data_IF_185247868835
#
_entry.id   IF_185247868835
#
_cell.length_a   1.000
_cell.length_b   1.000
_cell.length_c   1.000
_cell.angle_alpha   90.00
_cell.angle_beta   90.00
_cell.angle_gamma   90.00
#
_symmetry.space_group_name_H-M   'P 1'
#
loop_
_entity.id
_entity.type
_entity.pdbx_description
1 polymer ?
#
# COMPACT_ATOMS: atom_id res chain seq x y z
N UNK A 1 -25.19 -0.21 10.38
CA UNK A 1 -23.59 0.16 10.17
C UNK A 1 -23.09 -0.36 9.23
N UNK A 2 -24.02 0.19 7.55
CA UNK A 2 -23.50 -0.42 6.48
C UNK A 2 -21.84 -0.26 5.96
N UNK A 3 -21.24 -1.37 6.30
CA UNK A 3 -20.20 -1.37 5.02
C UNK A 3 -20.64 -1.67 3.84
N UNK A 4 -20.77 -0.22 2.69
CA UNK A 4 -21.15 -0.26 1.86
C UNK A 4 -19.92 -1.28 1.09
N UNK A 5 -19.68 -2.24 0.36
CA UNK A 5 -18.63 -2.69 -0.39
C UNK A 5 -18.11 -0.89 -1.71
N UNK A 6 -16.58 -1.24 -1.39
CA UNK A 6 -15.80 -0.17 -1.80
C UNK A 6 -16.12 -0.25 -3.84
N UNK A 7 -16.17 0.42 -4.20
CA UNK A 7 -16.61 0.61 -5.15
C UNK A 7 -14.75 0.50 -6.11
N UNK A 8 -14.27 -0.14 -7.06
CA UNK A 8 -13.27 0.47 -7.74
C UNK A 8 -12.32 1.42 -7.95
N UNK A 9 -13.84 2.45 -8.33
CA UNK A 9 -13.39 3.59 -8.50
C UNK A 9 -13.43 4.54 -7.11
N UNK A 10 -13.66 4.55 -5.80
CA UNK A 10 -13.17 4.80 -4.96
C UNK A 10 -11.98 4.47 -4.44
N UNK A 11 -11.60 3.49 -4.23
CA UNK A 11 -10.48 3.09 -4.16
C UNK A 11 -9.05 3.42 -5.32
N UNK A 12 -9.72 3.64 -6.22
CA UNK A 12 -8.57 4.09 -6.76
C UNK A 12 -8.58 5.89 -6.70
N UNK A 13 -9.81 6.80 -6.23
CA UNK A 13 -9.71 7.99 -5.57
C UNK A 13 -8.97 8.29 -4.78
N UNK A 14 -8.94 7.32 -3.12
CA UNK A 14 -8.11 6.85 -2.58
C UNK A 14 -6.96 7.01 -2.93
N UNK A 15 -5.84 6.05 -3.77
CA UNK A 15 -4.66 5.63 -4.18
C UNK A 15 -4.26 6.95 -4.98
N UNK A 16 -5.04 7.75 -5.62
CA UNK A 16 -4.50 9.26 -6.20
C UNK A 16 -4.34 9.95 -5.14
N UNK A 17 -5.08 10.28 -4.15
CA UNK A 17 -4.80 10.95 -2.55
C UNK A 17 -3.70 10.95 -1.99
N UNK A 18 -3.40 9.92 -2.22
CA UNK A 18 -2.35 9.33 -1.44
C UNK A 18 -0.56 9.46 -2.64
N UNK A 19 -1.12 9.13 -3.80
CA UNK A 19 0.10 9.71 -4.47
C UNK A 19 0.21 11.68 -5.02
N UNK A 20 -0.69 12.21 -4.66
CA UNK A 20 -0.68 13.62 -4.62
C UNK A 20 -0.35 13.97 -3.03
N UNK A 21 -0.75 13.72 -2.44
CA UNK A 21 -0.43 14.37 -0.81
C UNK A 21 0.89 14.59 -0.55
N UNK A 22 1.53 15.76 -0.40
CA UNK A 22 3.09 16.05 -0.46
C UNK A 22 3.46 15.70 0.89
N UNK A 23 2.95 15.07 1.87
CA UNK A 23 3.46 14.15 3.61
C UNK A 23 3.91 13.07 2.89
N UNK A 24 3.07 12.19 1.66
CA UNK A 24 3.71 10.56 1.31
C UNK A 24 5.20 10.75 0.86
N UNK A 25 5.67 9.77 1.60
CA UNK A 25 6.90 9.29 1.23
C UNK A 25 7.50 8.84 -0.16
N UNK A 26 8.66 9.22 -1.01
CA UNK A 26 8.78 9.26 -2.08
C UNK A 26 8.63 7.79 -2.55
N UNK A 27 8.83 6.82 -1.58
CA UNK A 27 9.11 5.50 -1.79
C UNK A 27 7.37 5.25 -2.02
N UNK A 28 6.58 5.38 -1.07
CA UNK A 28 5.41 4.88 -1.13
C UNK A 28 4.80 5.10 -2.63
N UNK A 29 4.79 6.76 -2.77
CA UNK A 29 4.32 7.47 -4.20
C UNK A 29 4.97 6.45 -5.32
N UNK A 30 6.05 5.92 -5.51
CA UNK A 30 6.76 5.41 -6.15
C UNK A 30 5.45 4.10 -6.56
N UNK A 31 5.87 3.40 -5.48
CA UNK A 31 5.10 1.68 -5.47
C UNK A 31 3.87 1.72 -5.54
N UNK A 32 2.72 2.48 -5.53
CA UNK A 32 1.61 3.06 -5.83
C UNK A 32 1.38 3.40 -6.99
N UNK A 33 1.85 4.14 -7.80
CA UNK A 33 2.28 4.51 -8.96
C UNK A 33 2.67 2.82 -10.05
N UNK A 34 3.69 2.17 -9.33
CA UNK A 34 4.06 1.35 -10.54
C UNK A 34 3.06 0.29 -10.24
N UNK A 35 2.24 0.29 -9.11
CA UNK A 35 1.12 -0.71 -8.63
C UNK A 35 -0.13 -1.32 -10.00
N UNK A 36 -0.25 0.54 -9.84
CA UNK A 36 -1.86 0.71 -10.95
C UNK A 36 -1.23 0.12 -12.56
N UNK A 37 -0.18 -0.05 -13.20
CA UNK A 37 0.11 -0.72 -14.40
C UNK A 37 0.61 -2.18 -14.22
N UNK A 38 0.42 -2.92 -13.23
CA UNK A 38 0.22 -4.42 -12.85
C UNK A 38 -1.18 -5.43 -12.78
N UNK A 39 -0.43 -6.46 -12.93
CA UNK A 39 -1.80 -7.55 -12.35
C UNK A 39 -1.89 -7.34 -10.75
N UNK A 40 -3.31 -6.98 -10.82
CA UNK A 40 -3.58 -6.20 -9.40
C UNK A 40 -3.78 -7.95 -8.32
N UNK A 41 -3.50 -8.91 -8.58
CA UNK A 41 -3.37 -10.30 -7.76
C UNK A 41 -2.39 -10.67 -7.77
N UNK A 42 -0.93 -10.51 -8.57
CA UNK A 42 0.61 -10.43 -7.92
C UNK A 42 0.22 -9.12 -7.25
N UNK A 43 0.35 -8.05 -7.59
CA UNK A 43 0.58 -6.84 -6.57
C UNK A 43 0.35 -7.09 -5.56
N UNK A 44 -1.02 -7.24 -5.11
CA UNK A 44 -1.80 -7.42 -4.08
C UNK A 44 -0.83 -8.68 -3.26
N UNK A 45 -0.39 -9.51 -3.17
CA UNK A 45 0.24 -10.41 -2.78
C UNK A 45 1.46 -9.96 -2.73
N UNK A 46 2.64 -9.21 -3.74
CA UNK A 46 3.57 -9.07 -3.35
C UNK A 46 3.76 -7.67 -2.48
N UNK A 47 2.79 -7.03 -2.13
CA UNK A 47 2.18 -5.92 -0.68
C UNK A 47 1.99 -6.16 0.52
N UNK A 48 1.39 -7.41 0.36
CA UNK A 48 1.49 -8.28 1.58
C UNK A 48 2.80 -8.97 2.21
N UNK A 49 3.77 -9.59 1.17
CA UNK A 49 4.75 -10.19 1.58
C UNK A 49 5.83 -9.25 2.08
N UNK A 50 5.62 -8.05 1.12
CA UNK A 50 6.41 -6.62 1.58
C UNK A 50 6.15 -6.33 2.64
N UNK A 51 4.88 -6.01 3.41
CA UNK A 51 4.62 -5.72 4.32
C UNK A 51 4.94 -6.41 5.51
N UNK A 52 4.87 -7.67 5.60
CA UNK A 52 5.53 -8.60 6.61
C UNK A 52 6.63 -8.65 6.34
N UNK A 53 7.67 -8.34 5.54
CA UNK A 53 9.14 -8.98 5.73
C UNK A 53 9.59 -7.03 6.54
N UNK A 54 9.16 -5.87 5.82
CA UNK A 54 8.98 -4.87 6.67
C UNK A 54 9.06 -4.61 8.13
N UNK A 55 8.25 -5.54 8.51
CA UNK A 55 7.31 -5.17 9.59
C UNK A 55 8.10 -5.74 11.20
N UNK A 56 8.50 -7.21 10.35
CA UNK A 56 9.60 -7.89 10.82
C UNK A 56 10.98 -7.55 11.31
N UNK A 57 11.53 -7.05 10.20
CA UNK A 57 13.31 -6.21 10.33
C UNK A 57 12.93 -4.87 11.18
N UNK A 58 11.10 -4.01 11.15
CA UNK A 58 11.22 -3.26 11.99
C UNK A 58 11.56 -3.33 13.61
N UNK A 59 11.10 -4.53 13.73
CA UNK A 59 10.90 -5.34 15.28
C UNK A 59 12.00 -5.75 15.21
N UNK A 60 12.56 -6.43 14.47
CA UNK A 60 14.40 -6.88 15.15
C UNK A 60 15.15 -5.54 15.16
N UNK A 61 14.71 -4.83 14.40
CA UNK A 61 16.49 -3.27 14.59
C UNK A 61 15.52 -2.38 16.33
N UNK A 62 13.84 -2.64 16.60
CA UNK A 62 13.53 -2.35 17.76
C UNK A 62 13.67 -2.70 19.01
N UNK A 63 14.13 -4.30 18.67
CA UNK A 63 14.15 -5.11 19.98
C UNK A 63 12.90 -5.91 20.38
N UNK A 64 11.87 -5.91 19.58
CA UNK A 64 10.77 -6.35 20.05
C UNK A 64 10.35 -7.85 19.59
N UNK A 65 11.26 -8.25 19.04
CA UNK A 65 10.94 -9.95 18.95
C UNK A 65 11.31 -11.11 19.74
#
# INVERSE_FOLDING_TARGET
MTSGAQTTGQVEAEINAVIAAPTTSRWLKGALTDALHRDCVDVAHDAELLADLLGRRCDSILGRV
#
